data_IF_545926872189
#
_entry.id   IF_545926872189
#
_cell.length_a   1.000
_cell.length_b   1.000
_cell.length_c   1.000
_cell.angle_alpha   90.00
_cell.angle_beta   90.00
_cell.angle_gamma   90.00
#
_symmetry.space_group_name_H-M   'P 1'
#
loop_
_entity.id
_entity.type
_entity.pdbx_description
1 polymer ?
#
# COMPACT_ATOMS: atom_id res chain seq x y z
N UNK A 1 28.52 23.08 3.27
CA UNK A 1 27.43 22.07 1.76
C UNK A 1 28.34 20.48 2.37
N UNK A 2 29.31 20.08 2.60
CA UNK A 2 29.15 18.43 3.35
C UNK A 2 28.28 18.31 3.81
N UNK A 3 27.99 18.77 5.22
CA UNK A 3 27.38 18.57 6.12
C UNK A 3 25.65 18.14 6.10
N UNK A 4 25.16 19.50 5.14
CA UNK A 4 23.92 18.99 4.38
C UNK A 4 23.37 17.63 3.52
N UNK A 5 24.36 17.33 2.99
CA UNK A 5 24.59 16.19 2.08
C UNK A 5 24.51 14.42 2.79
N UNK A 6 25.39 15.01 4.47
CA UNK A 6 26.02 13.88 5.45
C UNK A 6 24.35 13.48 5.86
N UNK A 7 23.63 14.48 6.09
CA UNK A 7 22.65 14.41 6.95
C UNK A 7 21.32 13.87 6.08
N UNK A 8 21.33 14.31 4.57
CA UNK A 8 20.56 13.27 3.91
C UNK A 8 20.60 11.84 4.10
N UNK A 9 21.69 11.60 3.77
CA UNK A 9 22.69 10.58 3.95
C UNK A 9 22.29 9.38 5.52
N UNK A 10 22.22 10.16 5.84
CA UNK A 10 21.78 9.11 7.05
C UNK A 10 20.45 9.41 7.39
N UNK A 11 19.73 10.08 7.13
CA UNK A 11 17.82 10.07 6.87
C UNK A 11 17.51 8.53 6.60
N UNK A 12 18.56 8.55 5.00
CA UNK A 12 18.42 7.28 4.15
C UNK A 12 18.56 6.36 4.50
N UNK A 13 19.97 6.00 4.94
CA UNK A 13 20.53 4.78 6.05
C UNK A 13 19.68 4.25 7.58
N UNK A 14 19.42 5.08 7.95
CA UNK A 14 18.04 5.08 8.69
C UNK A 14 16.61 4.51 8.28
N UNK A 15 16.21 4.83 6.92
CA UNK A 15 14.77 4.26 6.28
C UNK A 15 15.30 3.01 6.17
N UNK A 16 16.86 2.47 5.43
CA UNK A 16 17.19 1.00 5.55
C UNK A 16 17.41 0.30 6.57
N UNK A 17 17.36 0.74 7.41
CA UNK A 17 17.70 -0.06 8.86
C UNK A 17 16.08 -0.01 9.66
N UNK A 18 15.40 0.81 9.77
CA UNK A 18 13.70 0.57 10.03
C UNK A 18 13.65 -0.22 9.13
N UNK A 19 13.81 -0.56 7.70
CA UNK A 19 12.82 -1.61 6.81
C UNK A 19 13.55 -3.02 6.84
N UNK A 20 14.56 -2.78 7.08
CA UNK A 20 15.53 -4.52 7.18
C UNK A 20 14.96 -4.96 9.04
N UNK A 21 14.94 -4.50 10.01
CA UNK A 21 14.41 -4.54 10.72
C UNK A 21 12.94 -5.33 11.48
N UNK A 22 12.14 -4.85 10.42
CA UNK A 22 10.76 -5.12 10.30
C UNK A 22 10.48 -6.54 9.43
N UNK A 23 11.73 -6.85 8.93
CA UNK A 23 11.43 -7.76 7.52
C UNK A 23 12.62 -8.92 8.30
N UNK A 24 13.46 -9.05 9.35
CA UNK A 24 14.27 -10.54 9.43
C UNK A 24 14.32 -10.58 10.81
N UNK A 25 12.67 -10.71 11.54
CA UNK A 25 12.67 -11.74 12.85
C UNK A 25 11.84 -13.08 12.66
N UNK A 26 12.36 -13.31 11.40
CA UNK A 26 11.74 -14.87 10.72
C UNK A 26 12.67 -15.77 10.44
N UNK A 27 13.56 -15.96 10.74
CA UNK A 27 14.45 -17.22 10.22
C UNK A 27 15.49 -17.61 10.99
N UNK A 28 15.18 -18.55 12.08
CA UNK A 28 16.37 -19.74 13.03
C UNK A 28 15.64 -20.13 13.49
N UNK A 29 16.30 -21.31 13.45
CA UNK A 29 15.74 -22.33 14.92
C UNK A 29 14.32 -23.30 14.56
N UNK A 30 13.91 -24.57 13.89
CA UNK A 30 14.12 -25.60 14.24
C UNK A 30 14.56 -26.56 13.39
N UNK A 31 15.69 -27.32 14.08
CA UNK A 31 16.65 -28.70 13.51
C UNK A 31 15.96 -29.48 15.15
N UNK A 32 15.54 -30.73 15.27
CA UNK A 32 15.97 -32.19 15.62
C UNK A 32 16.60 -32.26 17.18
N UNK A 33 15.57 -32.62 17.65
CA UNK A 33 16.04 -33.87 18.73
C UNK A 33 15.37 -34.90 18.65
N UNK A 34 15.74 -36.39 18.33
CA UNK A 34 15.02 -37.44 18.65
C UNK A 34 15.62 -38.29 19.72
N UNK A 35 14.88 -39.28 20.35
CA UNK A 35 15.66 -40.13 21.29
C UNK A 35 15.30 -39.59 23.00
N UNK A 36 14.96 -40.04 23.82
CA UNK A 36 14.66 -41.21 24.01
C UNK A 36 13.39 -42.38 25.28
N UNK A 37 13.20 -43.20 24.62
CA UNK A 37 11.95 -44.03 25.97
C UNK A 37 12.38 -44.26 27.16
N UNK A 38 12.22 -44.00 28.52
CA UNK A 38 11.50 -44.93 29.53
C UNK A 38 10.29 -44.13 30.24
N UNK A 39 9.80 -45.17 31.47
CA UNK A 39 8.02 -45.70 31.67
C UNK A 39 7.87 -44.61 33.05
N UNK A 40 6.97 -44.39 33.45
CA UNK A 40 6.05 -44.29 34.47
C UNK A 40 6.72 -43.80 35.71
N UNK A 41 5.54 -43.22 36.79
CA UNK A 41 4.34 -43.16 36.80
C UNK A 41 3.44 -41.98 37.85
N UNK A 42 2.41 -41.80 37.71
CA UNK A 42 1.22 -41.07 38.24
C UNK A 42 1.80 -39.88 39.29
N UNK A 43 1.10 -38.57 38.67
CA UNK A 43 0.99 -37.63 39.72
C UNK A 43 -0.33 -36.47 38.96
N UNK A 44 -1.47 -36.02 40.02
CA UNK A 44 -2.13 -35.38 39.82
C UNK A 44 -2.05 -33.97 39.09
N UNK A 45 -3.34 -33.35 38.60
CA UNK A 45 -3.80 -31.90 37.51
C UNK A 45 -3.27 -31.03 37.87
N UNK A 46 -2.35 -30.08 37.71
CA UNK A 46 -2.19 -28.70 37.80
C UNK A 46 -2.64 -27.97 36.86
N UNK A 47 -3.69 -27.09 37.45
CA UNK A 47 -4.28 -26.18 36.10
C UNK A 47 -3.25 -25.18 35.68
N UNK A 48 -4.16 -25.29 34.56
CA UNK A 48 -3.37 -24.17 33.42
C UNK A 48 -3.83 -22.91 33.04
N UNK A 49 -3.33 -22.05 33.80
CA UNK A 49 -3.87 -20.69 33.43
C UNK A 49 -3.76 -20.11 31.61
N UNK A 50 -4.73 -19.83 31.13
CA UNK A 50 -5.00 -19.47 29.98
C UNK A 50 -4.27 -17.99 30.02
N UNK A 51 -2.79 -17.77 29.57
CA UNK A 51 -2.46 -16.64 29.03
C UNK A 51 -2.89 -16.39 27.37
N UNK A 52 -3.87 -15.39 27.71
CA UNK A 52 -4.05 -14.58 26.48
C UNK A 52 -2.63 -13.62 25.93
N UNK A 53 -2.01 -14.20 24.77
CA UNK A 53 -1.45 -13.49 23.77
C UNK A 53 -2.16 -13.23 22.77
N UNK A 54 -2.60 -11.99 22.84
CA UNK A 54 -2.93 -11.01 21.94
C UNK A 54 -1.72 -10.93 20.74
N UNK A 55 -1.98 -11.47 20.34
CA UNK A 55 -1.36 -10.88 18.68
C UNK A 55 -2.40 -10.19 17.72
N UNK A 56 -1.50 -9.11 17.53
CA UNK A 56 -1.98 -7.66 16.88
C UNK A 56 -1.47 -8.36 15.29
N UNK A 57 -1.47 -9.35 14.70
CA UNK A 57 -0.77 -9.60 13.89
C UNK A 57 -2.15 -10.19 12.85
N UNK A 58 -2.69 -9.16 12.06
CA UNK A 58 -3.99 -9.69 11.22
C UNK A 58 -4.47 -7.92 10.21
N UNK A 59 -3.71 -6.94 10.55
CA UNK A 59 -4.40 -6.12 9.85
C UNK A 59 -4.50 -5.77 8.51
N UNK A 60 -2.79 -6.10 7.97
CA UNK A 60 -2.65 -6.16 6.53
C UNK A 60 -2.92 -7.07 5.19
N UNK A 61 -3.92 -8.42 5.48
CA UNK A 61 -4.21 -9.14 4.82
C UNK A 61 -5.66 -8.73 3.91
N UNK A 62 -6.38 -7.85 4.82
CA UNK A 62 -8.28 -8.22 4.44
C UNK A 62 -8.45 -7.42 4.00
N UNK A 63 -7.36 -6.01 3.36
CA UNK A 63 -8.15 -4.95 2.21
C UNK A 63 -7.31 -5.45 1.17
N UNK A 64 -6.90 -6.63 0.70
CA UNK A 64 -6.78 -6.76 -0.34
C UNK A 64 -7.69 -7.65 -1.44
N UNK A 65 -8.66 -8.79 -0.82
CA UNK A 65 -8.96 -9.65 -1.37
C UNK A 65 -10.10 -9.27 -1.88
N UNK A 66 -10.91 -8.11 -1.40
CA UNK A 66 -12.36 -7.76 -1.59
C UNK A 66 -12.90 -6.97 -2.70
N UNK A 67 -11.37 -6.82 -3.65
CA UNK A 67 -11.61 -5.56 -4.43
C UNK A 67 -11.48 -5.76 -6.00
N UNK A 68 -11.52 -7.22 -5.95
CA UNK A 68 -11.66 -7.51 -7.03
C UNK A 68 -13.07 -7.96 -8.62
N UNK A 69 -14.12 -7.44 -7.45
CA UNK A 69 -15.43 -7.60 -8.35
C UNK A 69 -16.29 -5.98 -8.56
N UNK A 70 -15.97 -5.05 -7.83
CA UNK A 70 -16.45 -3.88 -8.23
C UNK A 70 -15.89 -2.84 -9.27
N UNK A 71 -16.73 -3.51 -10.56
CA UNK A 71 -17.16 -3.36 -11.85
C UNK A 71 -18.09 -2.13 -12.18
N UNK A 72 -18.81 -1.58 -11.29
CA UNK A 72 -20.46 -0.40 -11.89
C UNK A 72 -20.68 0.13 -10.43
N UNK A 73 -19.94 0.88 -10.11
CA UNK A 73 -19.91 2.30 -9.15
C UNK A 73 -19.61 3.86 -9.61
N UNK A 74 -20.55 4.39 -9.92
CA UNK A 74 -20.80 5.85 -10.61
C UNK A 74 -19.55 6.52 -9.68
N UNK A 75 -18.78 7.53 -10.53
CA UNK A 75 -17.73 8.31 -9.37
C UNK A 75 -18.44 9.48 -9.08
N UNK A 76 -18.67 9.62 -7.45
CA UNK A 76 -19.05 11.24 -6.90
C UNK A 76 -17.78 11.91 -7.32
N UNK A 77 -18.06 13.14 -6.83
CA UNK A 77 -16.82 14.27 -7.68
C UNK A 77 -16.10 14.63 -6.54
N UNK A 78 -14.83 13.73 -6.77
CA UNK A 78 -13.75 13.51 -6.34
C UNK A 78 -12.81 14.85 -5.92
N UNK A 79 -12.20 15.49 -5.21
CA UNK A 79 -11.10 16.72 -5.27
C UNK A 79 -10.07 16.04 -6.23
N UNK A 80 -10.11 14.44 -6.12
CA UNK A 80 -8.62 13.97 -6.55
C UNK A 80 -9.04 13.71 -8.17
N UNK A 81 -10.07 13.64 -8.69
CA UNK A 81 -10.47 14.21 -10.38
C UNK A 81 -10.07 15.39 -10.69
N UNK A 82 -10.03 16.47 -9.86
CA UNK A 82 -10.20 17.85 -10.43
C UNK A 82 -7.93 17.91 -10.57
N UNK A 83 -7.49 16.98 -9.62
CA UNK A 83 -5.94 16.78 -9.38
C UNK A 83 -5.39 16.55 -10.43
N UNK A 84 -6.00 15.11 -10.98
CA UNK A 84 -5.80 14.09 -11.97
C UNK A 84 -6.21 14.71 -13.40
N UNK A 85 -7.14 15.49 -12.93
CA UNK A 85 -7.25 16.47 -14.46
C UNK A 85 -6.69 17.53 -14.57
N UNK A 86 -6.21 18.08 -13.65
CA UNK A 86 -5.18 19.34 -14.08
C UNK A 86 -3.86 19.02 -14.27
N UNK A 87 -3.45 17.66 -13.68
CA UNK A 87 -2.38 16.81 -14.15
C UNK A 87 -2.22 16.10 -15.68
N UNK A 88 -3.50 15.86 -15.70
CA UNK A 88 -4.06 15.25 -17.53
C UNK A 88 -4.22 16.38 -18.39
N UNK A 89 -4.92 17.45 -18.06
CA UNK A 89 -5.02 18.67 -18.63
C UNK A 89 -3.62 19.89 -18.74
N UNK A 90 -2.69 19.53 -18.47
CA UNK A 90 -1.27 19.56 -18.41
C UNK A 90 -0.64 18.60 -19.23
N UNK A 91 -0.40 17.15 -19.28
CA UNK A 91 -0.07 16.22 -20.12
C UNK A 91 -0.74 16.24 -21.28
N UNK A 92 -2.57 16.30 -21.34
CA UNK A 92 -3.18 16.60 -22.34
C UNK A 92 -3.06 17.65 -23.13
N UNK A 93 -3.03 19.26 -22.29
CA UNK A 93 -2.80 20.27 -23.06
C UNK A 93 -1.19 20.26 -23.34
N UNK A 94 -0.44 19.44 -23.64
CA UNK A 94 0.83 19.14 -23.93
C UNK A 94 1.21 18.05 -25.26
N UNK A 95 -0.12 17.39 -24.96
CA UNK A 95 0.13 16.41 -26.16
C UNK A 95 -1.10 16.63 -27.46
N UNK A 96 -2.29 17.00 -26.63
CA UNK A 96 -3.31 18.02 -27.88
C UNK A 96 -2.95 19.36 -28.90
N UNK A 97 -2.04 20.14 -28.12
CA UNK A 97 -1.11 20.93 -28.71
C UNK A 97 0.04 20.27 -29.63
N UNK A 98 0.32 19.25 -29.24
CA UNK A 98 1.25 18.67 -30.07
C UNK A 98 1.18 17.38 -30.88
N UNK A 99 -0.18 17.15 -31.23
CA UNK A 99 -0.18 15.63 -31.89
C UNK A 99 0.03 16.04 -33.10
N UNK A 100 -0.82 16.96 -33.93
CA UNK A 100 -0.40 16.86 -35.52
C UNK A 100 0.77 17.72 -35.37
N UNK A 101 1.82 18.11 -35.11
CA UNK A 101 2.75 18.50 -34.78
C UNK A 101 4.44 17.53 -34.98
N UNK A 102 4.21 16.51 -33.88
CA UNK A 102 5.04 16.15 -33.11
C UNK A 102 6.10 15.50 -34.23
N UNK A 103 6.54 15.20 -35.46
CA UNK A 103 7.77 15.03 -36.15
C UNK A 103 8.49 16.14 -36.41
N UNK A 104 8.33 17.36 -36.86
CA UNK A 104 9.39 18.56 -36.40
C UNK A 104 9.21 18.86 -35.46
N UNK A 105 8.03 19.23 -34.28
CA UNK A 105 8.81 19.80 -33.63
C UNK A 105 9.44 19.34 -31.99
N UNK A 106 9.40 18.11 -31.84
CA UNK A 106 10.22 16.77 -31.24
C UNK A 106 11.61 18.27 -31.22
N UNK A 107 12.32 17.82 -32.67
CA UNK A 107 13.91 18.71 -32.71
C UNK A 107 13.59 20.21 -32.09
N UNK A 108 12.60 20.72 -32.78
CA UNK A 108 12.74 22.19 -32.18
C UNK A 108 12.36 22.17 -30.67
N UNK A 109 11.19 21.57 -29.98
CA UNK A 109 11.48 21.59 -28.54
C UNK A 109 12.70 20.77 -28.10
N UNK A 110 13.34 20.43 -28.39
CA UNK A 110 15.07 19.64 -27.74
C UNK A 110 15.39 20.54 -27.95
N UNK A 111 15.77 21.48 -29.20
CA UNK A 111 16.54 22.41 -29.42
C UNK A 111 16.32 23.68 -28.74
N UNK A 112 14.86 24.02 -28.23
CA UNK A 112 14.36 24.99 -27.42
C UNK A 112 14.39 24.53 -25.97
N UNK A 113 14.45 23.36 -25.60
CA UNK A 113 15.40 23.35 -24.31
C UNK A 113 16.66 23.46 -24.35
N UNK A 114 17.81 23.67 -25.20
CA UNK A 114 18.95 23.80 -25.27
C UNK A 114 18.92 25.31 -25.22
N UNK A 115 17.81 26.20 -25.67
CA UNK A 115 17.70 27.80 -25.15
C UNK A 115 17.17 28.03 -23.73
N UNK A 116 16.88 26.71 -23.18
CA UNK A 116 15.91 27.07 -22.13
C UNK A 116 16.76 26.38 -20.73
N UNK A 117 17.87 26.00 -20.63
CA UNK A 117 19.18 25.89 -20.21
C UNK A 117 20.14 26.88 -20.26
N UNK A 118 20.08 27.34 -18.89
CA UNK A 118 20.97 28.42 -18.37
C UNK A 118 22.44 27.88 -18.33
N UNK A 119 23.21 28.86 -19.55
CA UNK A 119 24.59 28.05 -19.53
C UNK A 119 25.09 28.25 -18.36
N UNK A 120 24.93 28.76 -17.17
CA UNK A 120 25.30 28.70 -16.06
C UNK A 120 24.36 28.85 -14.84
N UNK A 121 23.72 28.07 -15.27
CA UNK A 121 22.29 28.80 -14.27
C UNK A 121 21.35 27.64 -13.82
N UNK A 122 20.08 27.52 -13.20
CA UNK A 122 19.23 26.90 -12.85
C UNK A 122 18.11 27.15 -14.02
N UNK A 123 17.82 26.69 -15.18
CA UNK A 123 17.34 27.16 -16.20
C UNK A 123 15.41 26.31 -15.83
N UNK A 124 14.37 26.75 -16.83
CA UNK A 124 13.34 26.30 -17.21
C UNK A 124 13.75 25.17 -16.92
N UNK A 125 14.19 24.21 -17.86
CA UNK A 125 14.03 23.20 -18.01
C UNK A 125 14.91 22.62 -16.66
N UNK A 126 15.63 22.43 -15.84
CA UNK A 126 15.58 22.29 -14.44
C UNK A 126 14.67 22.82 -13.47
N UNK A 127 13.83 23.68 -13.33
CA UNK A 127 12.30 23.77 -13.34
C UNK A 127 11.98 22.52 -13.46
N UNK A 128 11.52 22.74 -15.48
CA UNK A 128 10.35 21.53 -14.99
C UNK A 128 11.15 19.80 -14.85
N UNK A 129 11.93 19.58 -15.20
CA UNK A 129 12.69 18.50 -14.19
C UNK A 129 12.83 18.05 -12.82
N UNK A 130 12.34 18.93 -12.37
CA UNK A 130 12.39 19.13 -10.84
C UNK A 130 10.93 19.16 -10.24
N UNK A 131 10.01 19.33 -10.89
CA UNK A 131 8.44 19.52 -11.03
C UNK A 131 7.77 18.06 -11.26
N UNK A 132 8.94 17.35 -12.72
CA UNK A 132 8.97 16.00 -12.65
C UNK A 132 8.99 15.22 -11.80
N UNK A 133 10.25 14.99 -11.08
CA UNK A 133 10.73 14.66 -10.08
C UNK A 133 9.57 14.68 -8.74
N UNK A 134 9.35 16.08 -8.61
CA UNK A 134 8.34 16.09 -7.39
C UNK A 134 7.60 15.73 -7.85
N UNK A 135 6.68 15.92 -8.45
CA UNK A 135 5.33 14.98 -9.16
C UNK A 135 5.48 13.37 -8.65
N UNK A 136 6.39 12.55 -9.05
CA UNK A 136 7.16 11.14 -9.17
C UNK A 136 6.66 10.95 -7.76
N UNK A 137 7.62 11.75 -7.34
CA UNK A 137 7.99 11.29 -5.64
C UNK A 137 6.84 11.53 -4.48
N UNK A 138 5.84 12.35 -5.17
CA UNK A 138 4.73 12.23 -4.33
C UNK A 138 3.97 11.17 -4.54
N UNK A 139 3.55 10.72 -5.62
CA UNK A 139 3.09 9.24 -5.71
C UNK A 139 3.83 7.95 -5.35
N UNK A 140 5.35 8.24 -5.94
CA UNK A 140 6.01 6.74 -5.90
C UNK A 140 7.78 7.04 -5.63
N UNK A 141 8.19 6.45 -4.78
CA UNK A 141 9.48 6.66 -4.09
C UNK A 141 9.90 5.57 -4.99
N UNK A 142 11.37 6.50 -5.52
CA UNK A 142 12.29 5.84 -6.38
C UNK A 142 12.64 4.47 -5.75
N UNK A 143 12.54 3.74 -4.49
CA UNK A 143 12.62 2.18 -4.27
C UNK A 143 11.31 1.38 -4.74
N UNK A 144 10.16 2.29 -4.89
CA UNK A 144 8.95 1.57 -5.13
C UNK A 144 8.86 1.71 -6.84
N UNK A 145 9.38 2.49 -7.70
CA UNK A 145 10.01 2.48 -9.15
C UNK A 145 10.58 1.17 -9.26
N UNK A 146 11.92 1.14 -8.24
CA UNK A 146 12.30 0.15 -8.71
C UNK A 146 11.43 -1.82 -7.99
N UNK A 147 11.10 -1.56 -7.49
CA UNK A 147 10.07 -2.48 -6.77
C UNK A 147 8.66 -2.96 -7.82
N UNK A 148 8.28 -2.06 -8.53
CA UNK A 148 7.32 -2.42 -9.97
C UNK A 148 8.45 -3.25 -10.69
N UNK A 149 9.57 -2.65 -11.05
CA UNK A 149 10.21 -3.67 -12.28
C UNK A 149 10.47 -4.92 -11.79
N UNK A 150 10.70 -4.81 -10.27
CA UNK A 150 10.76 -6.54 -9.92
C UNK A 150 9.57 -7.22 -9.45
N UNK A 151 8.54 -6.63 -10.08
CA UNK A 151 7.13 -6.84 -9.76
C UNK A 151 6.40 -7.21 -8.73
N UNK A 152 6.66 -6.49 -7.38
CA UNK A 152 6.11 -6.42 -6.16
C UNK A 152 5.79 -4.87 -5.96
N UNK A 153 4.54 -4.87 -5.97
CA UNK A 153 3.79 -3.42 -5.71
C UNK A 153 3.52 -3.32 -3.92
N UNK A 154 4.51 -2.41 -3.93
CA UNK A 154 3.89 -1.47 -2.06
C UNK A 154 2.48 -0.89 -2.44
N UNK A 155 1.73 -0.81 -1.55
CA UNK A 155 0.48 0.03 -1.28
C UNK A 155 0.12 1.24 -0.75
N UNK A 156 1.74 1.75 0.15
CA UNK A 156 1.75 3.16 0.65
C UNK A 156 2.13 3.96 -0.15
N UNK A 157 1.88 5.40 -0.22
CA UNK A 157 2.57 6.48 -1.03
C UNK A 157 3.47 6.92 -0.15
N UNK A 158 4.85 7.22 -0.63
CA UNK A 158 5.85 8.50 -0.40
C UNK A 158 4.96 9.14 0.99
N UNK A 159 4.15 10.10 -0.02
CA UNK A 159 3.65 11.23 0.81
C UNK A 159 2.34 10.80 2.08
N UNK A 160 1.87 10.25 1.70
CA UNK A 160 1.42 9.32 2.89
C UNK A 160 2.29 9.26 4.30
N UNK A 161 3.49 8.58 4.07
CA UNK A 161 4.08 8.63 5.12
C UNK A 161 4.84 10.11 5.72
N UNK A 162 4.86 10.67 4.46
CA UNK A 162 5.42 12.52 4.69
C UNK A 162 4.14 13.18 5.96
N UNK A 163 3.07 12.88 5.31
CA UNK A 163 1.98 12.99 6.26
C UNK A 163 2.01 12.37 7.59
N UNK A 164 2.19 11.69 7.41
CA UNK A 164 1.99 10.83 9.16
C UNK A 164 3.41 11.44 9.75
N UNK A 165 4.28 11.17 9.07
CA UNK A 165 5.64 11.83 10.46
C UNK A 165 5.30 13.14 10.30
N UNK A 166 5.02 14.21 9.48
CA UNK A 166 4.71 15.93 10.00
C UNK A 166 3.66 15.82 10.85
N UNK A 167 2.39 14.80 10.91
CA UNK A 167 1.24 14.93 12.18
C UNK A 167 1.98 14.09 13.11
N UNK A 168 2.76 13.27 13.31
CA UNK A 168 2.74 12.29 14.33
C UNK A 168 4.05 13.06 15.20
N UNK A 169 5.34 13.19 14.68
CA UNK A 169 6.49 13.84 14.90
C UNK A 169 6.49 15.17 14.60
N UNK A 170 6.05 16.35 14.37
CA UNK A 170 6.26 17.81 14.44
C UNK A 170 5.44 18.07 15.33
N UNK A 171 3.96 18.09 14.55
CA UNK A 171 2.72 18.46 15.05
C UNK A 171 2.17 17.71 16.57
N UNK A 172 2.59 16.56 16.72
CA UNK A 172 2.32 16.28 17.96
C UNK A 172 0.95 15.09 18.06
N UNK A 173 0.25 15.12 16.90
CA UNK A 173 -1.21 14.62 16.55
C UNK A 173 -0.83 12.94 16.36
N UNK A 174 -2.31 12.89 17.02
CA UNK A 174 -2.65 11.39 17.41
C UNK A 174 -3.30 10.60 16.33
N UNK A 175 -2.68 11.11 15.15
CA UNK A 175 -3.40 10.11 13.92
C UNK A 175 -2.70 9.27 13.68
N UNK A 176 -3.76 7.75 13.22
CA UNK A 176 -3.23 6.26 13.00
C UNK A 176 -2.83 6.28 11.96
N UNK A 177 -4.40 7.29 10.73
CA UNK A 177 -4.00 6.89 8.86
C UNK A 177 -4.13 8.38 8.77
N UNK A 178 -3.25 8.61 7.00
CA UNK A 178 -3.52 9.52 6.63
C UNK A 178 -5.18 10.03 6.36
N UNK A 179 -5.93 9.58 6.79
CA UNK A 179 -7.58 9.90 6.30
C UNK A 179 -7.69 10.81 6.91
N UNK A 180 -7.44 10.89 8.34
CA UNK A 180 -7.60 11.40 9.80
C UNK A 180 -6.75 12.38 9.82
N UNK A 181 -6.04 12.92 8.64
CA UNK A 181 -4.94 13.93 8.90
C UNK A 181 -5.69 15.35 8.00
N UNK A 182 -5.24 16.62 8.82
CA UNK A 182 -6.13 17.45 8.47
C UNK A 182 -5.44 17.63 7.08
N UNK A 183 -6.07 18.46 5.92
CA UNK A 183 -6.32 18.49 4.53
C UNK A 183 -5.15 19.33 4.34
N UNK A 184 -5.01 20.26 4.84
CA UNK A 184 -3.95 21.33 4.82
C UNK A 184 -2.34 20.41 4.99
N UNK A 185 -1.95 19.49 5.27
CA UNK A 185 -0.95 18.17 5.66
C UNK A 185 -0.66 18.12 3.89
N UNK A 186 -1.67 17.91 3.13
CA UNK A 186 -1.29 17.09 1.89
C UNK A 186 -0.60 18.12 1.12
N UNK A 187 -0.68 19.80 0.91
CA UNK A 187 0.00 20.37 0.24
C UNK A 187 1.50 20.81 0.86
N UNK A 188 1.63 20.74 2.36
CA UNK A 188 2.88 20.27 2.77
C UNK A 188 3.88 19.63 2.09
N UNK A 189 3.05 18.19 2.14
CA UNK A 189 3.86 16.80 2.00
C UNK A 189 3.94 17.19 0.59
N UNK A 190 3.37 18.06 -0.40
CA UNK A 190 3.81 18.15 -1.24
C UNK A 190 4.96 19.11 -2.63
N UNK A 191 4.75 20.08 -1.21
CA UNK A 191 5.71 21.03 -1.13
C UNK A 191 7.20 20.04 -1.38
N UNK A 192 7.34 19.27 0.10
CA UNK A 192 8.43 18.67 0.49
C UNK A 192 9.06 17.86 -0.66
N UNK A 193 8.03 17.25 -0.88
CA UNK A 193 8.58 16.46 -2.11
C UNK A 193 8.83 17.29 -3.53
N UNK A 194 8.07 18.29 -3.93
CA UNK A 194 8.62 19.54 -4.84
C UNK A 194 9.88 19.62 -4.53
N UNK A 195 10.37 20.15 -3.62
CA UNK A 195 11.75 20.70 -2.73
C UNK A 195 12.44 19.79 -3.10
N UNK A 196 12.59 18.52 -2.69
CA UNK A 196 13.17 17.12 -3.01
C UNK A 196 13.70 16.94 -4.98
N UNK A 197 12.67 17.06 -5.30
CA UNK A 197 12.58 17.15 -7.03
C UNK A 197 13.32 18.24 -7.29
N UNK A 198 13.17 19.27 -6.71
CA UNK A 198 14.20 20.39 -6.99
C UNK A 198 15.38 20.28 -6.72
N UNK A 199 15.89 19.59 -5.82
CA UNK A 199 16.87 19.23 -5.35
C UNK A 199 17.75 18.13 -5.95
N UNK A 200 17.05 16.74 -6.92
CA UNK A 200 17.09 16.03 -7.02
C UNK A 200 17.41 16.41 -9.04
N UNK A 201 16.90 17.75 -9.73
CA UNK A 201 17.30 18.18 -10.49
C UNK A 201 18.62 18.82 -10.62
N UNK A 202 18.67 20.13 -9.31
CA UNK A 202 19.59 20.82 -9.29
C UNK A 202 21.38 19.69 -8.83
N UNK A 203 20.94 18.45 -8.16
CA UNK A 203 22.28 18.02 -8.26
C UNK A 203 22.47 16.88 -9.57
N UNK A 204 21.57 16.97 -10.99
CA UNK A 204 21.86 15.80 -12.15
C UNK A 204 22.42 17.14 -12.90
N UNK A 205 21.90 18.28 -12.71
CA UNK A 205 22.61 19.22 -12.81
C UNK A 205 24.18 19.64 -13.30
N UNK A 206 23.98 19.81 -11.88
CA UNK A 206 25.54 19.99 -10.91
C UNK A 206 26.87 18.83 -11.58
N UNK A 207 25.96 17.65 -11.49
CA UNK A 207 26.89 16.89 -12.14
C UNK A 207 26.93 15.83 -13.23
N UNK A 208 26.46 16.93 -14.64
CA UNK A 208 26.33 16.29 -15.42
C UNK A 208 26.44 17.46 -16.64
N UNK A 209 26.18 18.70 -15.93
CA UNK A 209 26.74 20.00 -16.93
C UNK A 209 25.37 20.08 -17.49
N UNK A 210 24.70 19.44 -18.04
CA UNK A 210 23.52 19.04 -18.58
C UNK A 210 21.81 18.74 -18.22
N UNK A 211 20.39 19.89 -18.31
CA UNK A 211 19.54 19.29 -17.53
C UNK A 211 18.93 17.97 -18.78
N UNK A 212 19.23 17.65 -19.55
CA UNK A 212 18.66 16.41 -20.47
C UNK A 212 18.30 15.16 -19.61
N UNK A 213 19.61 15.12 -18.72
CA UNK A 213 19.26 13.72 -18.32
C UNK A 213 18.30 14.12 -16.96
N UNK A 214 18.43 14.95 -16.43
CA UNK A 214 17.37 15.12 -15.28
C UNK A 214 15.84 15.58 -16.17
N UNK A 215 15.44 15.87 -16.96
CA UNK A 215 14.32 16.03 -17.69
C UNK A 215 14.09 14.35 -17.91
N UNK A 216 14.26 13.80 -19.28
CA UNK A 216 14.22 12.37 -19.30
C UNK A 216 13.99 11.18 -18.32
N UNK A 217 14.86 11.51 -17.36
CA UNK A 217 14.63 10.81 -16.34
C UNK A 217 13.45 10.75 -14.89
N UNK A 218 13.33 12.57 -15.14
CA UNK A 218 12.13 13.19 -14.47
C UNK A 218 10.74 12.49 -15.02
N UNK A 219 10.77 12.70 -16.13
CA UNK A 219 9.61 12.05 -17.39
C UNK A 219 9.58 10.46 -17.05
N UNK A 220 10.37 9.90 -17.07
CA UNK A 220 10.19 8.31 -17.11
C UNK A 220 9.72 8.02 -15.93
N UNK A 221 10.28 8.83 -14.51
CA UNK A 221 10.02 8.34 -13.24
C UNK A 221 8.58 9.22 -13.20
N UNK A 222 8.42 9.96 -13.86
CA UNK A 222 6.67 10.49 -13.58
C UNK A 222 5.43 9.69 -14.18
N UNK A 223 6.21 9.07 -15.55
CA UNK A 223 4.75 8.19 -15.88
C UNK A 223 4.83 6.75 -15.22
N UNK A 224 6.51 6.55 -14.73
CA UNK A 224 6.04 5.02 -13.85
C UNK A 224 5.04 5.64 -12.56
N UNK A 225 5.28 6.51 -12.34
CA UNK A 225 4.59 6.70 -11.06
C UNK A 225 2.54 6.75 -11.40
N UNK A 226 2.72 7.52 -12.40
CA UNK A 226 1.38 7.54 -13.10
C UNK A 226 0.77 5.93 -13.19
N UNK A 227 1.13 5.33 -14.18
CA UNK A 227 1.31 3.57 -14.35
C UNK A 227 0.84 2.97 -12.45
N UNK A 228 2.15 3.23 -11.88
CA UNK A 228 2.04 2.59 -10.29
C UNK A 228 0.50 3.35 -9.71
N UNK A 229 0.18 4.57 -9.71
CA UNK A 229 -0.81 5.25 -9.75
C UNK A 229 -2.71 4.72 -9.89
N UNK A 230 -2.22 4.34 -11.12
CA UNK A 230 -3.27 3.81 -11.86
C UNK A 230 -3.80 2.14 -11.00
N UNK A 231 -2.45 1.27 -11.40
CA UNK A 231 -2.38 0.17 -10.41
C UNK A 231 -3.05 -0.03 -9.09
N UNK A 232 -3.08 1.26 -8.63
CA UNK A 232 -3.17 1.59 -6.88
C UNK A 232 -4.74 0.63 -6.37
N UNK A 233 -4.97 -0.22 -5.75
CA UNK A 233 -6.14 0.04 -5.09
C UNK A 233 -6.92 0.96 -4.75
N UNK A 234 -7.98 1.67 -4.55
CA UNK A 234 -9.04 2.69 -4.00
C UNK A 234 -8.86 2.34 -2.51
N UNK A 235 -8.25 3.65 -1.95
CA UNK A 235 -8.52 3.59 -0.22
C UNK A 235 -10.13 3.61 -0.13
N UNK A 236 -9.79 2.68 1.45
CA UNK A 236 -11.12 2.94 1.74
C UNK A 236 -11.04 4.43 2.45
N UNK A 237 -12.64 4.62 2.50
CA UNK A 237 -13.08 5.73 3.26
C UNK A 237 -12.65 5.11 4.73
N UNK A 238 -12.64 6.40 5.93
CA UNK A 238 -12.64 5.85 7.20
C UNK A 238 -13.73 4.91 7.68
N UNK A 239 -15.01 5.65 7.33
CA UNK A 239 -15.98 4.75 7.69
C UNK A 239 -16.25 2.94 7.13
N UNK A 240 -15.60 2.95 5.71
CA UNK A 240 -15.46 1.54 5.55
C UNK A 240 -14.89 1.15 5.92
N UNK A 241 -13.33 1.59 6.18
CA UNK A 241 -11.89 0.57 7.13
C UNK A 241 -12.75 0.16 8.38
N UNK A 242 -13.63 1.41 9.20
CA UNK A 242 -14.06 0.68 10.53
C UNK A 242 -15.02 -0.15 10.16
N UNK A 243 -16.37 -0.42 9.44
CA UNK A 243 -16.65 -1.49 8.84
C UNK A 243 -16.30 -2.64 8.57
N UNK A 244 -14.70 -2.57 7.20
CA UNK A 244 -14.76 -4.25 7.35
C UNK A 244 -13.76 -4.53 8.50
N UNK A 245 -13.16 -3.97 9.37
CA UNK A 245 -12.50 -4.40 10.58
C UNK A 245 -12.99 -4.63 11.74
N UNK A 246 -14.50 -4.14 11.41
CA UNK A 246 -15.69 -4.94 12.61
C UNK A 246 -15.94 -5.87 12.11
N UNK A 247 -16.49 -5.82 10.67
CA UNK A 247 -16.94 -7.24 10.04
C UNK A 247 -16.03 -8.52 10.16
N UNK A 248 -14.57 -8.25 9.93
CA UNK A 248 -13.39 -9.23 10.39
C UNK A 248 -13.32 -9.79 11.78
N UNK A 249 -13.56 -9.04 12.71
CA UNK A 249 -13.62 -8.99 14.08
C UNK A 249 -14.53 -10.00 14.73
N UNK A 250 -15.78 -9.66 14.09
CA UNK A 250 -17.45 -10.65 14.45
C UNK A 250 -17.02 -11.85 13.68
N UNK A 251 -16.10 -12.11 12.30
CA UNK A 251 -16.51 -13.41 12.09
C UNK A 251 -15.11 -14.30 12.39
N UNK A 252 -13.85 -13.74 12.97
CA UNK A 252 -13.02 -14.01 14.06
C UNK A 252 -13.57 -14.91 14.98
N UNK A 253 -14.26 -13.81 15.79
CA UNK A 253 -14.92 -14.59 16.80
C UNK A 253 -16.30 -15.45 16.60
N UNK A 254 -16.49 -15.67 15.32
CA UNK A 254 -17.58 -16.51 15.08
C UNK A 254 -16.37 -17.52 14.54
N UNK A 255 -16.07 -17.82 14.02
CA UNK A 255 -14.59 -18.86 13.30
C UNK A 255 -14.07 -19.46 14.74
N UNK A 256 -13.07 -18.48 15.71
CA UNK A 256 -12.78 -19.22 16.82
C UNK A 256 -13.84 -20.34 17.71
N UNK A 257 -15.33 -19.55 17.86
CA UNK A 257 -15.73 -20.23 18.60
C UNK A 257 -16.36 -21.51 17.93
N UNK A 258 -16.71 -21.74 16.39
CA UNK A 258 -17.47 -22.92 15.56
C UNK A 258 -16.82 -23.26 14.37
N UNK A 259 -15.67 -22.70 13.90
CA UNK A 259 -14.71 -23.48 13.00
C UNK A 259 -13.74 -24.50 13.34
N UNK A 260 -13.37 -25.39 12.95
CA UNK A 260 -12.26 -26.30 13.41
C UNK A 260 -12.00 -26.42 11.96
N UNK A 261 -10.73 -26.41 12.08
CA UNK A 261 -8.99 -26.69 11.46
C UNK A 261 -9.13 -27.94 10.36
N UNK A 262 -10.50 -28.69 10.34
CA UNK A 262 -10.05 -30.22 10.01
C UNK A 262 -11.19 -30.66 9.10
N UNK A 263 -11.83 -32.04 8.87
CA UNK A 263 -12.86 -32.06 7.96
C UNK A 263 -13.36 -31.14 6.94
N UNK A 264 -14.83 -31.37 6.58
CA UNK A 264 -15.56 -30.85 5.24
C UNK A 264 -16.56 -30.18 5.25
N UNK A 265 -16.57 -28.83 5.04
CA UNK A 265 -17.72 -28.38 5.26
C UNK A 265 -18.29 -27.70 3.89
N UNK A 266 -20.08 -27.82 3.36
CA UNK A 266 -20.17 -27.25 2.47
C UNK A 266 -20.68 -24.99 2.50
N UNK A 267 -19.94 -24.63 1.60
CA UNK A 267 -19.72 -22.83 1.93
C UNK A 267 -21.40 -22.43 2.29
N UNK A 268 -22.46 -23.20 2.07
CA UNK A 268 -23.52 -22.27 2.56
C UNK A 268 -23.90 -22.68 4.01
N UNK A 269 -23.12 -23.70 4.87
CA UNK A 269 -23.52 -24.43 6.12
C UNK A 269 -23.01 -23.02 6.70
N UNK A 270 -21.43 -22.85 6.06
CA UNK A 270 -20.56 -21.93 7.62
C UNK A 270 -21.75 -20.28 6.75
N UNK A 271 -21.84 -20.17 6.01
CA UNK A 271 -22.70 -18.67 5.71
C UNK A 271 -23.76 -18.74 6.63
N UNK A 272 -24.93 -20.00 6.40
CA UNK A 272 -26.16 -20.09 7.50
C UNK A 272 -25.33 -20.52 8.36
N UNK A 273 -24.45 -20.63 9.09
CA UNK A 273 -24.39 -20.57 10.52
C UNK A 273 -23.57 -19.39 11.33
N UNK A 274 -22.79 -18.27 10.32
CA UNK A 274 -22.37 -16.98 10.78
C UNK A 274 -23.17 -16.40 10.98
N UNK A 275 -24.46 -15.90 9.53
CA UNK A 275 -25.48 -15.41 9.58
C UNK A 275 -26.70 -15.94 10.84
N UNK A 276 -26.73 -16.82 11.47
CA UNK A 276 -27.72 -17.57 12.50
C UNK A 276 -26.98 -16.68 14.07
N UNK A 277 -25.73 -16.54 13.82
CA UNK A 277 -24.94 -16.58 14.96
C UNK A 277 -24.79 -14.86 14.90
N UNK A 278 -24.38 -14.08 14.12
CA UNK A 278 -24.41 -12.52 13.77
C UNK A 278 -26.01 -11.92 13.15
N UNK A 279 -26.59 -11.86 13.91
CA UNK A 279 -28.27 -11.20 13.43
C UNK A 279 -27.49 -9.62 12.57
N UNK A 280 -26.67 -9.21 12.86
CA UNK A 280 -26.32 -7.61 12.05
C UNK A 280 -25.90 -8.24 10.98
N UNK A 281 -25.54 -9.56 10.17
CA UNK A 281 -25.69 -9.77 8.89
C UNK A 281 -26.16 -11.03 8.30
N UNK A 282 -27.37 -10.66 8.75
CA UNK A 282 -28.74 -12.23 8.48
C UNK A 282 -28.83 -11.68 6.82
N UNK A 283 -29.00 -10.87 6.13
CA UNK A 283 -29.18 -10.33 5.18
C UNK A 283 -28.01 -10.55 3.99
N UNK A 284 -28.13 -10.97 3.05
CA UNK A 284 -26.83 -11.66 1.97
C UNK A 284 -26.61 -10.73 1.52
N UNK A 285 -26.90 -8.94 1.70
CA UNK A 285 -26.70 -8.00 1.14
C UNK A 285 -26.03 -7.17 2.00
N UNK A 286 -25.77 -7.00 3.32
CA UNK A 286 -24.60 -6.85 4.22
C UNK A 286 -23.70 -7.20 4.08
N UNK A 287 -23.27 -8.50 3.98
CA UNK A 287 -22.38 -9.62 3.87
C UNK A 287 -22.38 -10.07 2.76
N UNK A 288 -21.65 -9.87 1.85
CA UNK A 288 -21.83 -10.99 0.48
C UNK A 288 -21.25 -12.15 0.58
N UNK A 289 -21.73 -13.30 0.16
CA UNK A 289 -20.22 -14.41 0.34
C UNK A 289 -19.29 -14.68 -0.71
N UNK A 290 -19.07 -14.13 -1.19
CA UNK A 290 -17.47 -13.84 -1.58
C UNK A 290 -16.83 -13.26 -1.41
N UNK A 291 -17.20 -12.32 0.03
CA UNK A 291 -16.44 -11.60 1.16
C UNK A 291 -16.36 -12.67 2.27
N UNK A 292 -17.33 -13.32 2.41
CA UNK A 292 -17.29 -14.48 3.65
C UNK A 292 -16.16 -15.41 3.01
N UNK A 293 -16.52 -15.87 1.86
CA UNK A 293 -15.41 -16.40 1.39
C UNK A 293 -13.52 -15.61 1.67
N UNK A 294 -13.64 -14.77 1.10
CA UNK A 294 -11.99 -14.13 1.43
C UNK A 294 -11.80 -14.17 2.86
N UNK A 295 -13.03 -13.73 3.56
CA UNK A 295 -12.37 -14.04 4.89
C UNK A 295 -12.60 -15.36 5.56
N UNK A 296 -12.92 -16.24 5.46
CA UNK A 296 -12.57 -17.78 5.86
C UNK A 296 -10.54 -18.07 5.20
N UNK A 297 -10.66 -17.51 4.14
CA UNK A 297 -9.28 -17.77 3.18
C UNK A 297 -8.00 -17.85 3.90
N UNK A 298 -8.45 -16.34 4.47
CA UNK A 298 -7.60 -15.26 5.43
C UNK A 298 -7.17 -15.88 6.87
N UNK A 299 -8.22 -16.54 7.20
CA UNK A 299 -8.44 -16.99 8.93
C UNK A 299 -7.80 -18.46 8.96
N UNK A 300 -8.24 -19.10 7.41
CA UNK A 300 -7.54 -20.67 7.56
C UNK A 300 -6.84 -20.40 5.65
N UNK A 301 -5.47 -20.16 5.48
CA UNK A 301 -5.21 -20.39 4.08
C UNK A 301 -5.10 -21.89 3.87
N UNK A 302 -5.39 -22.97 4.58
CA UNK A 302 -5.35 -24.39 4.28
C UNK A 302 -6.51 -24.67 4.12
N UNK A 303 -7.81 -23.89 4.05
CA UNK A 303 -9.08 -23.95 3.30
C UNK A 303 -9.38 -24.01 2.25
N UNK A 304 -9.17 -25.37 1.53
CA UNK A 304 -9.39 -25.28 -0.18
C UNK A 304 -10.89 -25.63 -0.74
N UNK A 305 -10.99 -24.47 -1.63
CA UNK A 305 -12.79 -24.96 -1.95
C UNK A 305 -12.70 -25.61 -3.26
N UNK A 306 -12.98 -26.80 -3.43
CA UNK A 306 -13.65 -27.79 -4.55
C UNK A 306 -14.65 -27.08 -5.20
N UNK A 307 -14.73 -27.46 -6.50
CA UNK A 307 -15.69 -26.83 -7.69
C UNK A 307 -17.35 -27.16 -6.96
N UNK A 308 -17.37 -27.76 -5.96
CA UNK A 308 -18.61 -28.61 -5.91
C UNK A 308 -18.86 -27.43 -4.84
N UNK A 309 -18.45 -26.38 -4.38
CA UNK A 309 -18.52 -25.88 -3.48
C UNK A 309 -18.22 -26.08 -1.56
N UNK A 310 -17.77 -26.81 -1.52
CA UNK A 310 -16.79 -27.77 -0.05
C UNK A 310 -15.95 -27.01 0.26
N UNK A 311 -15.38 -26.58 1.09
CA UNK A 311 -14.04 -26.28 2.25
C UNK A 311 -13.59 -28.27 2.29
N UNK A 312 -11.86 -28.53 1.91
CA UNK A 312 -11.83 -29.25 2.90
C UNK A 312 -10.46 -28.04 3.61
N UNK A 313 -10.38 -29.74 4.92
CA UNK A 313 -9.80 -28.53 5.82
C UNK A 313 -10.52 -27.81 6.89
N UNK A 314 -11.49 -27.78 6.38
CA UNK A 314 -12.80 -27.02 7.48
C UNK A 314 -13.58 -27.84 7.76
N UNK A 315 -14.40 -27.87 8.59
CA UNK A 315 -15.39 -28.13 9.67
C UNK A 315 -16.04 -27.65 10.46
N UNK A 316 -17.88 -27.72 10.35
CA UNK A 316 -17.97 -26.69 11.68
C UNK A 316 -18.88 -27.92 12.65
N UNK A 317 -18.14 -27.33 13.90
CA UNK A 317 -18.85 -27.60 15.45
C UNK A 317 -19.88 -27.89 15.61
N UNK A 318 -20.75 -28.86 15.97
CA UNK A 318 -22.13 -28.49 16.15
C UNK A 318 -22.63 -27.89 17.12
N UNK A 319 -23.57 -27.01 17.65
CA UNK A 319 -24.44 -26.37 18.59
C UNK A 319 -24.25 -27.13 19.68
N UNK A 320 -23.44 -27.38 20.49
CA UNK A 320 -23.41 -27.87 22.39
C UNK A 320 -24.17 -27.17 22.80
#
# INVERSE_FOLDING_TARGET
>A
MALQTQNALNVFREQLQCTSRSRYGFMATGRSALSHRLQAPNAEPRSWSCRHSRRQLSRRCVACCSQKDRKGATPGPDNTTNLLALGALVLAGAATYGYPLVADNVEDFLYSVDALTAPNGFGLADLLAGLLWGTSLYFASPLQQLLLFIGRIETQRPSDWLILLLARRLLGMRIRDVNEAPGWLAPLAAAVCLASGLGISFTLQATLGDSTWALSTGLGACMAAGVYELGRPARFSRKEAEQVDRQWRDFVAFADARLQRSGRCHESEVATAFRRQQPAYRSPDTLPDPLLRSMIRNWHPGADRTPNGYYRNLSLVARV
#
